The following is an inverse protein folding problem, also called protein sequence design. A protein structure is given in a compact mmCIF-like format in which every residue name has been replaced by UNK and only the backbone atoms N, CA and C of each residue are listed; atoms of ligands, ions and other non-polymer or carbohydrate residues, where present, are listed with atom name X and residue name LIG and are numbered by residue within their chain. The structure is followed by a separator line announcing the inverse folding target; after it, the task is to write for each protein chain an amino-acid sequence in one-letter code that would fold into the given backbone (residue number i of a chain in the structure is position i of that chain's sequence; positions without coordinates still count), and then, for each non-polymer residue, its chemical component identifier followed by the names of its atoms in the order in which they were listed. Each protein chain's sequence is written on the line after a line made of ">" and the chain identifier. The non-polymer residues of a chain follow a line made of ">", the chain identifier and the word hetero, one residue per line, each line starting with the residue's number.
data_IF_653813356786
#
_entry.id   IF_653813356786
#
_cell.length_a   1.000
_cell.length_b   1.000
_cell.length_c   1.000
_cell.angle_alpha   90.00
_cell.angle_beta   90.00
_cell.angle_gamma   90.00
#
_symmetry.space_group_name_H-M   'P 1'
#
loop_
_entity.id
_entity.type
_entity.pdbx_description
1 polymer ?
#
# COMPACT_ATOMS: atom_id res chain seq x y z
N UNK A 1 60.95 -9.77 19.91
CA UNK A 1 59.83 -10.07 20.84
C UNK A 1 59.08 -9.32 22.05
N UNK A 2 57.98 -8.14 21.33
CA UNK A 2 57.30 -7.50 22.05
C UNK A 2 56.31 -8.01 22.42
N UNK A 3 55.98 -8.19 24.18
CA UNK A 3 54.81 -8.51 24.66
C UNK A 3 53.45 -7.41 24.06
N UNK A 4 52.18 -7.34 23.62
CA UNK A 4 51.52 -6.39 23.64
C UNK A 4 50.91 -6.67 25.03
N UNK A 5 50.60 -5.60 25.65
CA UNK A 5 49.87 -5.48 26.52
C UNK A 5 48.93 -4.69 26.29
N UNK A 6 47.68 -5.08 26.26
CA UNK A 6 46.17 -4.78 25.93
C UNK A 6 45.87 -4.48 27.20
N UNK A 7 45.84 -3.36 27.78
CA UNK A 7 45.28 -2.90 28.54
C UNK A 7 43.65 -2.45 28.72
N UNK A 8 42.69 -3.29 28.82
CA UNK A 8 41.56 -3.32 29.37
C UNK A 8 40.95 -1.98 30.08
N UNK A 9 41.08 -0.82 29.74
CA UNK A 9 40.12 0.07 30.54
C UNK A 9 38.96 -0.70 31.06
N UNK A 10 38.69 -0.84 32.48
CA UNK A 10 37.45 -0.91 33.46
C UNK A 10 36.73 0.35 32.85
N UNK A 11 35.57 -0.08 32.28
CA UNK A 11 34.86 0.96 31.95
C UNK A 11 33.74 1.15 33.35
N UNK A 12 33.73 2.73 34.25
CA UNK A 12 33.40 2.78 34.99
C UNK A 12 32.18 2.02 35.52
N UNK A 13 31.10 1.94 34.99
CA UNK A 13 29.65 1.36 35.36
C UNK A 13 29.87 -0.35 35.38
N UNK A 14 30.61 -0.95 34.59
CA UNK A 14 31.04 -2.45 34.91
C UNK A 14 30.62 -2.94 35.94
N UNK A 15 31.61 -2.22 36.96
CA UNK A 15 31.90 -2.92 38.14
C UNK A 15 30.46 -2.59 39.02
N UNK A 16 29.78 -1.51 39.12
CA UNK A 16 28.38 -1.50 39.15
C UNK A 16 27.64 -2.56 38.64
N UNK A 17 27.78 -2.61 37.66
CA UNK A 17 26.75 -3.93 37.15
C UNK A 17 26.84 -5.05 37.76
N UNK A 18 28.65 -5.39 37.62
CA UNK A 18 29.20 -6.48 38.43
C UNK A 18 28.20 -6.71 39.90
N UNK A 19 28.38 -5.55 40.81
CA UNK A 19 27.99 -5.71 42.03
C UNK A 19 26.71 -5.65 42.49
N UNK A 20 25.35 -5.29 40.89
CA UNK A 20 24.52 -5.71 41.35
C UNK A 20 23.70 -6.97 40.94
N UNK A 21 24.55 -7.76 39.79
CA UNK A 21 24.48 -8.93 39.04
C UNK A 21 24.72 -9.73 40.31
N UNK A 22 25.71 -9.56 41.21
CA UNK A 22 26.10 -10.51 42.41
C UNK A 22 25.02 -10.47 43.44
N UNK A 23 24.11 -8.74 44.14
CA UNK A 23 23.30 -9.27 44.34
C UNK A 23 21.88 -9.47 44.27
N UNK A 24 21.99 -9.36 42.87
CA UNK A 24 20.69 -10.03 42.50
C UNK A 24 20.83 -12.04 42.53
N UNK A 25 21.76 -12.25 42.65
CA UNK A 25 22.43 -13.60 41.95
C UNK A 25 22.50 -14.46 44.00
N UNK A 26 22.56 -13.05 44.71
CA UNK A 26 22.27 -13.90 46.25
C UNK A 26 21.28 -13.23 46.36
N UNK A 27 20.17 -12.91 46.08
CA UNK A 27 18.62 -12.58 46.52
C UNK A 27 18.19 -13.82 46.08
N UNK A 28 18.75 -14.23 44.93
CA UNK A 28 17.93 -15.29 44.37
C UNK A 28 18.11 -16.62 45.35
N UNK A 29 18.86 -16.59 45.90
CA UNK A 29 19.00 -18.01 46.66
C UNK A 29 18.46 -17.73 48.36
N UNK A 30 17.84 -17.32 48.97
CA UNK A 30 17.11 -16.72 50.12
C UNK A 30 15.39 -17.10 49.37
N UNK A 31 14.69 -17.75 49.82
CA UNK A 31 13.24 -18.38 49.72
C UNK A 31 12.64 -17.04 50.37
N UNK A 32 11.55 -16.18 48.92
CA UNK A 32 10.86 -15.41 49.68
C UNK A 32 9.57 -15.83 49.44
N UNK A 33 8.74 -15.81 50.49
CA UNK A 33 6.96 -16.18 50.50
C UNK A 33 6.63 -14.75 50.05
N UNK A 34 6.29 -14.81 48.66
CA UNK A 34 5.27 -14.03 47.65
C UNK A 34 3.90 -14.30 48.44
N UNK A 35 3.25 -12.94 48.35
CA UNK A 35 1.61 -13.02 48.17
C UNK A 35 1.21 -13.57 46.94
N UNK A 36 0.01 -14.07 47.06
CA UNK A 36 -0.22 -15.02 46.31
C UNK A 36 -0.71 -14.07 44.67
N UNK A 37 -0.97 -13.24 44.99
CA UNK A 37 -1.32 -12.22 43.90
C UNK A 37 0.02 -11.19 42.85
N UNK A 38 1.24 -11.32 44.07
CA UNK A 38 2.29 -10.86 43.37
C UNK A 38 2.85 -12.12 42.61
N UNK A 39 2.43 -13.45 43.21
CA UNK A 39 3.53 -14.62 42.64
C UNK A 39 2.64 -15.04 40.98
N UNK A 40 1.29 -14.69 41.63
CA UNK A 40 0.59 -14.92 40.01
C UNK A 40 0.96 -13.71 38.90
N UNK A 41 1.13 -12.79 39.37
CA UNK A 41 1.54 -11.47 38.33
C UNK A 41 3.35 -11.94 37.75
N UNK A 42 3.99 -12.48 38.68
CA UNK A 42 5.09 -12.90 37.95
C UNK A 42 5.25 -13.75 37.17
N UNK A 43 4.49 -15.06 37.21
CA UNK A 43 4.23 -16.12 36.91
C UNK A 43 4.02 -15.53 35.24
N UNK A 44 2.50 -14.50 35.53
CA UNK A 44 1.75 -13.87 34.03
C UNK A 44 3.12 -13.47 33.23
N UNK A 45 3.73 -12.51 34.09
CA UNK A 45 4.81 -11.98 33.35
C UNK A 45 5.77 -12.68 32.56
N UNK A 46 6.68 -13.38 33.79
CA UNK A 46 7.50 -14.74 32.77
C UNK A 46 6.80 -15.48 31.96
N UNK A 47 5.64 -16.00 31.86
CA UNK A 47 4.85 -16.38 31.06
C UNK A 47 4.77 -16.18 29.18
N UNK A 48 4.49 -14.75 29.58
CA UNK A 48 4.73 -13.95 28.74
C UNK A 48 5.88 -13.42 27.96
N UNK A 49 6.85 -13.39 29.40
CA UNK A 49 8.49 -13.14 28.45
C UNK A 49 8.88 -14.21 28.02
N UNK A 50 8.75 -16.05 28.40
CA UNK A 50 9.04 -16.87 28.27
C UNK A 50 7.80 -17.75 26.68
N UNK A 51 6.81 -16.97 26.40
CA UNK A 51 6.12 -17.09 24.95
C UNK A 51 7.18 -16.86 23.43
N UNK A 52 6.82 -18.09 23.45
CA UNK A 52 7.75 -18.31 21.60
C UNK A 52 7.04 -16.97 21.08
N UNK A 53 8.50 -16.07 20.78
CA UNK A 53 8.05 -15.04 19.79
C UNK A 53 7.53 -15.86 18.72
N UNK A 54 6.29 -15.87 18.33
CA UNK A 54 5.58 -16.01 16.93
C UNK A 54 6.07 -15.17 16.02
N UNK A 55 7.04 -15.37 15.13
CA UNK A 55 7.41 -14.33 14.11
C UNK A 55 6.57 -14.34 12.81
N UNK A 56 5.03 -15.34 12.68
CA UNK A 56 4.37 -15.14 11.78
C UNK A 56 3.56 -14.19 12.06
N UNK A 57 3.32 -13.46 10.58
CA UNK A 57 2.36 -12.60 10.72
C UNK A 57 1.08 -13.07 9.87
N UNK A 58 -0.40 -13.04 10.29
CA UNK A 58 -1.21 -13.68 9.58
C UNK A 58 -1.76 -12.42 8.45
N UNK A 59 -1.65 -12.81 7.01
CA UNK A 59 -2.19 -12.13 6.17
C UNK A 59 -3.71 -11.83 6.55
N UNK A 60 -4.35 -10.66 6.05
CA UNK A 60 -5.89 -10.17 6.46
C UNK A 60 -6.02 -10.86 5.08
N UNK A 61 -7.46 -11.18 5.16
CA UNK A 61 -8.12 -12.19 3.96
C UNK A 61 -8.40 -11.28 2.63
N UNK A 62 -7.86 -9.98 3.29
CA UNK A 62 -7.93 -8.77 1.74
C UNK A 62 -7.18 -7.89 1.78
N UNK A 63 -6.17 -7.19 0.90
CA UNK A 63 -5.49 -6.18 0.94
C UNK A 63 -5.56 -5.12 -0.19
N UNK A 64 -5.00 -3.62 -0.03
CA UNK A 64 -5.20 -2.97 -1.14
C UNK A 64 -4.24 -3.62 -2.38
N UNK A 65 -4.40 -3.05 -3.66
CA UNK A 65 -3.32 -2.71 -4.60
C UNK A 65 -2.18 -2.07 -3.94
N UNK A 66 -2.10 -0.73 -3.77
CA UNK A 66 -0.90 -0.09 -2.89
C UNK A 66 -0.32 -1.29 -2.01
N UNK A 67 -0.64 -1.79 -1.28
CA UNK A 67 -0.28 -2.75 -0.15
C UNK A 67 0.51 -4.16 -0.74
N UNK A 68 -0.28 -4.62 -1.84
CA UNK A 68 0.51 -5.94 -2.42
C UNK A 68 2.11 -5.29 -2.89
N UNK A 69 1.84 -3.75 -3.81
CA UNK A 69 3.00 -2.94 -4.86
C UNK A 69 4.11 -3.17 -2.94
N UNK A 70 3.65 -3.27 -2.31
CA UNK A 70 4.26 -2.21 -0.89
C UNK A 70 5.38 -4.37 -0.59
N UNK A 71 3.92 -4.87 -0.82
CA UNK A 71 4.50 -6.24 0.14
C UNK A 71 5.62 -6.82 -1.18
N UNK A 72 5.49 -6.65 -2.37
CA UNK A 72 6.10 -7.22 -3.15
C UNK A 72 7.25 -6.72 -3.29
N UNK A 73 8.10 -5.28 -2.80
CA UNK A 73 9.16 -4.66 -2.67
C UNK A 73 9.62 -4.97 -1.16
N UNK A 74 9.04 -5.18 0.61
CA UNK A 74 9.58 -5.14 1.32
C UNK A 74 8.62 -5.83 2.01
N UNK A 75 8.58 -6.97 2.39
CA UNK A 75 7.41 -8.41 2.89
C UNK A 75 7.63 -7.60 4.22
N UNK A 76 8.72 -7.65 4.85
CA UNK A 76 9.70 -7.74 6.48
C UNK A 76 8.72 -6.54 6.57
N UNK A 77 8.59 -4.85 5.99
CA UNK A 77 8.42 -3.73 6.35
C UNK A 77 6.50 -4.43 6.71
N UNK A 78 5.64 -4.73 5.66
CA UNK A 78 4.29 -4.92 5.24
C UNK A 78 4.34 -5.76 6.98
N UNK A 79 4.99 -7.29 6.68
CA UNK A 79 4.82 -7.91 8.09
C UNK A 79 4.85 -6.89 9.61
N UNK A 80 5.90 -5.86 9.87
CA UNK A 80 5.81 -4.91 11.08
C UNK A 80 4.37 -4.45 11.08
N UNK A 81 4.20 -3.91 9.67
CA UNK A 81 2.75 -2.82 9.93
C UNK A 81 1.74 -3.57 10.49
N UNK A 82 1.46 -4.87 9.68
CA UNK A 82 0.46 -5.44 10.00
C UNK A 82 0.23 -6.17 11.44
N UNK A 83 1.61 -6.40 12.03
CA UNK A 83 1.55 -6.56 13.50
C UNK A 83 1.39 -5.74 14.48
N UNK A 84 1.78 -4.63 14.28
CA UNK A 84 1.62 -3.17 15.23
C UNK A 84 1.46 -2.20 14.06
N UNK A 85 0.45 -1.83 13.44
CA UNK A 85 -0.66 -0.85 13.05
C UNK A 85 -0.29 0.49 13.72
N UNK A 86 0.97 1.19 12.90
CA UNK A 86 1.23 2.85 14.12
C UNK A 86 0.32 3.52 12.70
N UNK A 87 -0.84 4.35 12.96
CA UNK A 87 -1.02 5.46 12.78
C UNK A 87 -0.42 6.36 12.42
N UNK A 88 -0.24 6.73 10.97
CA UNK A 88 1.17 7.91 10.40
C UNK A 88 -0.19 9.18 9.96
N UNK A 89 0.32 10.05 10.26
CA UNK A 89 -0.03 11.51 9.80
C UNK A 89 0.18 11.30 8.19
N UNK A 90 -1.12 11.71 7.66
CA UNK A 90 -0.74 11.54 6.07
C UNK A 90 0.28 13.18 6.14
N UNK A 91 1.21 12.68 4.86
CA UNK A 91 1.89 13.65 4.60
C UNK A 91 1.46 14.76 3.35
N UNK A 92 2.33 15.92 3.44
CA UNK A 92 1.59 16.71 2.32
C UNK A 92 1.23 16.10 1.13
N UNK A 93 2.26 15.63 0.79
CA UNK A 93 1.89 14.89 -0.81
C UNK A 93 0.63 13.99 -1.02
N UNK A 94 0.75 13.49 0.24
CA UNK A 94 -0.33 12.54 0.22
C UNK A 94 -2.09 13.11 0.61
N UNK A 95 -1.82 14.31 1.31
CA UNK A 95 -3.10 14.94 1.42
C UNK A 95 -3.29 15.89 -0.12
N UNK A 96 -2.10 16.48 -0.22
CA UNK A 96 -2.56 17.33 -2.22
C UNK A 96 -2.87 15.99 -3.08
N UNK A 97 -2.34 14.56 -3.10
CA UNK A 97 -2.82 13.44 -4.13
C UNK A 97 -4.32 13.16 -3.97
N UNK A 98 -4.59 13.12 -2.46
CA UNK A 98 -6.18 12.60 -2.26
C UNK A 98 -7.45 14.16 -2.86
N UNK A 99 -7.00 15.14 -2.51
CA UNK A 99 -7.39 16.54 -3.14
C UNK A 99 -7.50 16.47 -4.07
N UNK A 100 -6.58 16.29 -5.07
CA UNK A 100 -6.29 16.03 -6.55
C UNK A 100 -7.25 14.88 -7.17
N UNK A 101 -7.24 14.31 -6.59
CA UNK A 101 -8.40 12.84 -7.13
C UNK A 101 -10.02 13.27 -6.77
N UNK A 102 -10.10 13.74 -5.45
CA UNK A 102 -11.31 14.25 -5.45
C UNK A 102 -11.70 15.17 -6.14
N UNK A 103 -11.54 16.10 -6.89
CA UNK A 103 -11.29 16.96 -7.52
C UNK A 103 -11.34 16.80 -9.24
N UNK A 104 -10.76 15.96 -10.01
CA UNK A 104 -10.58 14.93 -10.57
C UNK A 104 -12.55 14.35 -11.03
N UNK A 105 -12.67 13.48 -9.85
CA UNK A 105 -13.81 13.08 -9.98
C UNK A 105 -15.30 14.05 -9.89
N UNK A 106 -15.14 15.36 -9.11
CA UNK A 106 -15.90 16.28 -9.24
C UNK A 106 -16.37 16.99 -10.66
N UNK A 107 -15.19 17.09 -11.50
CA UNK A 107 -14.43 17.72 -12.70
C UNK A 107 -14.98 16.89 -13.49
N UNK A 108 -15.07 15.76 -13.66
CA UNK A 108 -16.15 14.75 -14.29
C UNK A 108 -17.57 14.38 -13.85
N UNK A 109 -17.50 14.29 -13.33
CA UNK A 109 -19.47 14.55 -12.42
C UNK A 109 -20.45 15.74 -12.76
N UNK A 110 -19.56 16.81 -12.54
CA UNK A 110 -20.26 18.49 -12.43
C UNK A 110 -20.20 18.27 -14.26
N UNK A 111 -19.29 17.88 -15.20
CA UNK A 111 -19.25 18.50 -16.16
C UNK A 111 -20.05 17.26 -17.26
N UNK A 112 -20.70 16.24 -16.43
CA UNK A 112 -21.35 15.10 -17.31
C UNK A 112 -22.03 14.30 -16.10
N UNK A 113 -23.81 15.31 -16.41
CA UNK A 113 -24.66 14.43 -15.75
C UNK A 113 -25.09 13.16 -16.63
N UNK A 114 -25.12 12.20 -15.84
CA UNK A 114 -25.59 11.07 -15.50
C UNK A 114 -24.18 9.98 -15.14
N UNK A 115 -23.09 10.56 -14.55
CA UNK A 115 -21.75 9.91 -14.18
C UNK A 115 -22.06 10.34 -12.37
N UNK A 116 -22.59 8.75 -12.18
CA UNK A 116 -23.01 9.12 -10.63
C UNK A 116 -21.70 7.86 -9.94
N UNK A 117 -21.25 8.75 -9.16
CA UNK A 117 -20.03 7.99 -8.59
C UNK A 117 -20.65 6.65 -7.67
N UNK A 118 -19.74 5.38 -8.26
CA UNK A 118 -20.15 4.34 -7.35
C UNK A 118 -20.27 3.90 -5.97
N UNK A 119 -20.11 5.29 -5.00
CA UNK A 119 -20.24 4.97 -3.96
C UNK A 119 -21.44 6.19 -2.99
N UNK A 120 -21.88 5.40 -2.20
CA UNK A 120 -23.00 6.32 -1.25
C UNK A 120 -22.08 7.37 -0.58
N UNK A 121 -22.42 8.45 -1.64
CA UNK A 121 -21.46 10.43 -0.53
C UNK A 121 -22.65 10.39 0.64
N UNK A 122 -22.60 9.36 1.74
CA UNK A 122 -23.02 9.70 2.86
C UNK A 122 -22.14 10.10 3.88
N UNK A 123 -20.64 10.24 3.53
CA UNK A 123 -19.97 10.76 4.44
C UNK A 123 -18.76 11.15 3.93
N UNK A 124 -19.05 12.03 2.76
CA UNK A 124 -17.98 12.79 2.13
C UNK A 124 -18.36 14.39 2.27
N UNK A 125 -18.16 14.78 3.57
CA UNK A 125 -18.39 16.67 3.72
C UNK A 125 -17.57 16.95 2.18
N UNK A 126 -18.36 17.43 1.27
CA UNK A 126 -17.21 18.16 -0.10
C UNK A 126 -16.26 19.38 0.66
N UNK A 127 -14.95 18.84 0.95
CA UNK A 127 -14.62 20.15 1.19
C UNK A 127 -14.72 21.11 0.58
N UNK A 128 -15.15 22.15 0.99
CA UNK A 128 -15.68 23.41 0.06
C UNK A 128 -14.45 24.14 -0.31
N UNK A 129 -14.81 24.85 -1.69
CA UNK A 129 -13.60 25.12 -2.35
C UNK A 129 -12.70 26.12 -1.88
N UNK A 130 -13.09 26.07 -0.35
CA UNK A 130 -11.84 27.59 0.51
C UNK A 130 -10.60 26.53 1.02
N UNK A 131 -10.68 25.43 0.89
CA UNK A 131 -9.86 24.48 1.52
C UNK A 131 -8.77 24.39 0.34
N UNK A 132 -9.19 24.16 -1.30
CA UNK A 132 -8.27 24.50 -2.38
C UNK A 132 -7.26 25.30 -2.57
N UNK A 133 -7.73 26.82 -1.98
CA UNK A 133 -6.75 28.11 -2.17
C UNK A 133 -5.81 27.89 -1.47
N UNK A 134 -5.68 27.30 -0.46
CA UNK A 134 -4.50 27.13 0.73
C UNK A 134 -3.90 26.37 1.09
N UNK A 135 -3.91 25.27 -0.34
CA UNK A 135 -2.80 24.48 -0.81
C UNK A 135 -1.82 24.78 -2.14
N UNK A 136 -0.67 25.20 -1.61
CA UNK A 136 0.22 25.40 -2.45
C UNK A 136 0.64 24.44 -3.63
N UNK A 137 -0.09 24.44 -4.41
CA UNK A 137 0.36 23.41 -6.27
C UNK A 137 -0.58 22.84 -6.26
N UNK A 138 -2.20 23.35 -5.83
CA UNK A 138 -3.42 22.64 -6.17
C UNK A 138 -3.92 23.10 -7.71
N UNK A 139 -3.62 24.24 -7.33
CA UNK A 139 -3.57 25.43 -8.69
C UNK A 139 -3.66 25.03 -9.63
N UNK A 140 -2.78 25.29 -10.01
CA UNK A 140 -1.28 24.78 -10.81
C UNK A 140 -1.80 23.08 -11.38
N UNK A 141 -1.92 21.88 -10.48
CA UNK A 141 -1.87 20.92 -11.19
C UNK A 141 -3.83 20.74 -11.82
N UNK A 142 -4.67 21.42 -10.88
CA UNK A 142 -5.93 21.48 -11.95
C UNK A 142 -5.95 22.18 -13.06
N UNK A 143 -5.01 23.39 -13.22
CA UNK A 143 -4.86 23.97 -14.29
C UNK A 143 -4.34 23.24 -15.74
N UNK A 144 -3.37 22.51 -15.01
CA UNK A 144 -2.44 21.87 -15.75
C UNK A 144 -3.42 20.14 -16.65
N UNK A 145 -4.55 19.93 -15.66
CA UNK A 145 -5.37 18.90 -15.80
C UNK A 145 -6.59 19.52 -16.83
N UNK A 146 -6.77 20.52 -16.91
CA UNK A 146 -7.84 21.55 -17.55
C UNK A 146 -7.02 21.60 -18.91
N UNK A 147 -5.87 21.91 -19.01
CA UNK A 147 -5.33 22.22 -20.39
C UNK A 147 -4.67 20.67 -21.03
N UNK A 148 -5.15 19.45 -20.26
CA UNK A 148 -4.57 18.39 -20.63
C UNK A 148 -5.45 17.71 -21.81
N UNK A 149 -5.43 16.53 -22.84
CA UNK A 149 -6.11 15.76 -23.08
C UNK A 149 -7.54 15.18 -22.35
N UNK A 150 -6.85 14.84 -21.27
CA UNK A 150 -8.08 14.07 -19.97
C UNK A 150 -9.20 14.81 -20.11
N UNK A 151 -8.95 16.26 -19.81
CA UNK A 151 -10.24 17.13 -19.42
C UNK A 151 -11.76 16.94 -20.61
N UNK A 152 -10.97 16.64 -21.96
CA UNK A 152 -11.77 16.62 -23.36
C UNK A 152 -12.35 15.17 -22.92
N UNK A 153 -11.69 14.25 -23.00
CA UNK A 153 -12.22 12.80 -23.12
C UNK A 153 -13.38 12.75 -21.62
N UNK A 154 -14.15 11.80 -22.22
CA UNK A 154 -15.40 11.46 -21.52
C UNK A 154 -14.86 9.66 -20.93
N UNK A 155 -14.39 9.34 -19.52
CA UNK A 155 -14.21 8.01 -19.32
C UNK A 155 -15.60 7.23 -18.82
N UNK A 156 -15.74 6.25 -18.54
CA UNK A 156 -16.94 5.71 -19.02
C UNK A 156 -17.47 5.26 -17.43
N UNK A 157 -16.30 5.24 -16.40
CA UNK A 157 -16.12 5.08 -15.55
C UNK A 157 -15.09 5.71 -14.32
N UNK A 158 -15.82 6.18 -13.11
CA UNK A 158 -14.57 7.44 -12.42
C UNK A 158 -14.50 6.71 -10.98
N UNK A 159 -13.16 6.85 -10.13
CA UNK A 159 -13.19 5.73 -9.21
C UNK A 159 -13.51 4.20 -9.03
N UNK A 160 -13.45 3.25 -10.27
CA UNK A 160 -14.09 2.09 -10.38
C UNK A 160 -13.62 1.16 -8.76
N UNK A 161 -14.06 0.70 -8.42
CA UNK A 161 -14.13 -0.28 -7.02
C UNK A 161 -13.61 -1.53 -8.38
N UNK A 162 -12.64 -2.26 -7.77
CA UNK A 162 -12.55 -3.37 -8.49
C UNK A 162 -11.94 -4.24 -6.94
N UNK A 163 -11.71 -5.65 -7.48
CA UNK A 163 -11.40 -6.51 -6.28
C UNK A 163 -11.38 -8.25 -7.63
N UNK A 164 -9.91 -8.63 -7.14
CA UNK A 164 -9.58 -9.91 -7.53
C UNK A 164 -9.02 -11.01 -6.56
N UNK A 165 -9.03 -11.93 -7.09
CA UNK A 165 -8.42 -12.66 -6.23
C UNK A 165 -6.63 -13.31 -6.91
N UNK A 166 -6.13 -13.69 -6.16
CA UNK A 166 -4.78 -13.94 -6.51
C UNK A 166 -4.10 -15.02 -5.60
N UNK A 167 -3.87 -15.93 -5.90
CA UNK A 167 -3.67 -16.97 -4.75
C UNK A 167 -4.56 -16.88 -3.61
N UNK A 168 -4.97 -16.81 -3.42
CA UNK A 168 -6.37 -17.04 -2.82
C UNK A 168 -6.45 -15.58 -1.91
N UNK A 169 -5.27 -14.39 -2.25
CA UNK A 169 -5.55 -13.52 -1.17
C UNK A 169 -6.51 -12.43 -2.06
N UNK A 170 -7.45 -11.87 -1.57
CA UNK A 170 -8.34 -11.00 -2.41
C UNK A 170 -7.22 -9.06 -2.06
N UNK A 171 -7.16 -8.83 -3.90
CA UNK A 171 -6.72 -7.80 -3.85
C UNK A 171 -7.73 -6.73 -3.99
N UNK A 172 -7.98 -5.89 -3.11
CA UNK A 172 -9.05 -4.44 -3.72
C UNK A 172 -8.59 -3.47 -3.79
N UNK A 173 -8.97 -2.49 -5.35
CA UNK A 173 -8.07 -1.15 -5.07
C UNK A 173 -9.75 -0.34 -6.40
N UNK A 174 -8.94 0.85 -6.08
CA UNK A 174 -10.08 1.79 -6.87
C UNK A 174 -9.02 2.10 -8.21
N UNK A 175 -9.70 2.10 -9.68
CA UNK A 175 -9.15 2.28 -10.60
C UNK A 175 -9.99 4.28 -10.87
N UNK A 176 -8.79 5.18 -10.82
CA UNK A 176 -9.06 6.31 -11.09
C UNK A 176 -10.01 7.10 -12.11
N UNK A 177 -9.72 6.55 -13.51
CA UNK A 177 -10.55 6.96 -14.53
C UNK A 177 -10.60 5.14 -15.64
N UNK A 178 -11.65 4.86 -15.77
CA UNK A 178 -11.78 4.14 -16.83
C UNK A 178 -12.44 4.72 -18.57
N UNK A 179 -11.14 4.34 -19.70
CA UNK A 179 -11.93 4.74 -20.91
C UNK A 179 -11.98 3.80 -21.58
N UNK A 180 -13.17 4.41 -22.79
CA UNK A 180 -13.15 3.59 -23.70
C UNK A 180 -12.94 3.98 -25.23
N UNK A 181 -12.70 3.28 -26.04
CA UNK A 181 -12.43 2.94 -27.27
C UNK A 181 -13.15 2.06 -28.51
N UNK A 182 -13.69 2.77 -29.35
CA UNK A 182 -14.03 1.85 -29.88
C UNK A 182 -15.66 0.73 -29.82
N UNK A 183 -15.72 0.07 -30.52
CA UNK A 183 -16.96 -1.50 -29.79
C UNK A 183 -17.95 -0.62 -30.13
N UNK A 184 -19.48 -1.75 -29.99
CA UNK A 184 -20.78 -1.59 -30.20
C UNK A 184 -21.10 -0.47 -28.70
N UNK A 185 -21.52 0.65 -29.02
CA UNK A 185 -21.51 1.31 -28.22
C UNK A 185 -22.65 1.34 -26.84
N UNK A 186 -24.22 0.53 -27.12
CA UNK A 186 -24.87 -0.28 -27.27
C UNK A 186 -24.27 -1.75 -25.60
N UNK A 187 -23.55 -1.99 -25.94
CA UNK A 187 -23.01 -2.78 -24.79
C UNK A 187 -22.05 -2.37 -24.31
N UNK A 188 -22.57 -2.21 -22.86
CA UNK A 188 -22.01 -1.52 -21.45
C UNK A 188 -20.37 -1.22 -21.80
N UNK A 189 -20.10 -2.96 -21.70
CA UNK A 189 -18.73 -3.35 -21.33
C UNK A 189 -18.59 -4.37 -22.41
N UNK A 190 -18.32 -4.10 -23.67
CA UNK A 190 -18.13 -4.85 -24.94
C UNK A 190 -16.82 -4.88 -25.20
N UNK A 191 -16.33 -6.00 -24.89
CA UNK A 191 -15.27 -7.12 -25.08
C UNK A 191 -14.30 -6.49 -26.21
N UNK A 192 -14.91 -6.75 -27.19
CA UNK A 192 -14.10 -5.84 -28.52
C UNK A 192 -13.55 -4.84 -28.69
N UNK A 193 -14.00 -3.65 -27.66
CA UNK A 193 -13.79 -2.51 -27.29
C UNK A 193 -12.05 -2.41 -27.11
N UNK A 194 -11.77 -1.27 -26.74
CA UNK A 194 -10.52 -0.98 -26.60
C UNK A 194 -10.60 -0.16 -25.08
N UNK A 195 -10.29 -0.32 -24.02
CA UNK A 195 -10.44 -0.29 -22.58
C UNK A 195 -9.03 0.58 -22.03
N UNK A 196 -8.46 1.55 -21.76
CA UNK A 196 -8.06 2.26 -20.76
C UNK A 196 -7.95 2.81 -19.38
N UNK A 197 -7.08 2.33 -18.70
CA UNK A 197 -7.34 2.34 -17.05
C UNK A 197 -6.30 3.19 -16.86
N UNK A 198 -6.22 4.32 -16.27
CA UNK A 198 -6.07 5.36 -15.89
C UNK A 198 -5.96 5.62 -14.47
N UNK A 199 -4.61 6.04 -14.33
CA UNK A 199 -4.12 6.17 -12.48
C UNK A 199 -3.42 7.68 -12.85
N UNK A 200 -4.11 8.65 -11.84
CA UNK A 200 -3.74 10.03 -11.70
C UNK A 200 -2.15 10.03 -10.67
N UNK A 201 -1.11 10.38 -11.21
CA UNK A 201 0.01 10.87 -10.12
C UNK A 201 0.26 12.48 -10.18
N UNK A 202 0.72 12.54 -8.81
CA UNK A 202 0.98 14.24 -8.09
C UNK A 202 2.55 14.02 -8.32
N UNK A 203 3.15 12.95 -7.65
CA UNK A 203 4.67 12.53 -7.41
C UNK A 203 5.14 12.52 -8.55
N UNK A 204 6.66 12.43 -8.56
CA UNK A 204 7.53 12.35 -9.54
C UNK A 204 7.04 11.60 -10.72
N UNK A 205 7.83 11.67 -11.75
CA UNK A 205 8.11 10.59 -12.85
C UNK A 205 8.84 9.78 -11.80
N UNK A 206 8.98 8.29 -12.21
CA UNK A 206 9.35 7.22 -11.81
C UNK A 206 10.70 6.88 -12.43
N UNK A 207 11.75 6.34 -12.78
CA UNK A 207 12.93 6.22 -13.24
C UNK A 207 12.58 4.57 -14.16
N UNK A 208 13.16 4.09 -14.95
CA UNK A 208 12.55 2.98 -16.10
C UNK A 208 13.31 1.67 -15.08
N UNK A 209 14.35 1.58 -14.25
CA UNK A 209 13.59 0.88 -13.23
C UNK A 209 12.84 0.50 -12.09
N UNK A 210 12.29 1.89 -11.51
CA UNK A 210 11.44 1.50 -10.77
C UNK A 210 9.99 1.31 -11.51
N UNK A 211 9.69 1.42 -12.69
CA UNK A 211 8.42 1.25 -13.41
C UNK A 211 7.53 -0.44 -13.50
N UNK A 212 8.61 -1.37 -13.46
CA UNK A 212 8.24 -2.64 -13.45
C UNK A 212 7.60 -2.96 -11.72
N UNK A 213 8.15 -2.48 -10.74
CA UNK A 213 7.24 -2.23 -9.22
C UNK A 213 6.08 -1.49 -9.42
N UNK A 214 6.04 -0.41 -9.96
CA UNK A 214 4.85 0.37 -10.03
C UNK A 214 3.81 0.19 -10.99
N UNK A 215 4.16 -0.97 -11.90
CA UNK A 215 2.93 -1.09 -13.00
C UNK A 215 2.12 -2.52 -12.40
N UNK A 216 2.78 -3.19 -11.24
CA UNK A 216 2.04 -3.91 -10.79
C UNK A 216 0.60 -3.52 -10.21
N UNK A 217 0.39 -2.51 -9.57
CA UNK A 217 -1.00 -1.75 -9.21
C UNK A 217 -1.54 -1.97 -11.08
N UNK A 218 -1.14 -1.16 -11.95
CA UNK A 218 -2.15 -1.23 -13.24
C UNK A 218 -2.22 -2.84 -13.59
N UNK A 219 -1.33 -3.62 -13.22
CA UNK A 219 -1.30 -5.24 -13.81
C UNK A 219 -2.54 -5.80 -13.17
N UNK A 220 -2.64 -5.45 -11.95
CA UNK A 220 -3.73 -6.10 -10.79
C UNK A 220 -5.26 -5.49 -11.54
N UNK A 221 -5.35 -4.10 -11.47
CA UNK A 221 -6.45 -3.34 -12.03
C UNK A 221 -6.89 -4.11 -13.35
N UNK A 222 -6.15 -4.00 -14.35
CA UNK A 222 -6.20 -4.82 -15.58
C UNK A 222 -6.43 -6.48 -15.67
N UNK A 223 -6.29 -6.75 -14.52
CA UNK A 223 -6.52 -8.45 -14.49
C UNK A 223 -8.58 -8.21 -13.52
N UNK A 224 -8.37 -7.38 -12.43
CA UNK A 224 -10.14 -7.10 -11.88
C UNK A 224 -10.74 -6.71 -12.86
N UNK A 225 -10.40 -5.89 -14.07
CA UNK A 225 -11.26 -5.17 -14.70
C UNK A 225 -11.88 -6.42 -15.49
N UNK A 226 -10.74 -7.03 -16.32
CA UNK A 226 -10.84 -8.46 -17.48
C UNK A 226 -11.70 -8.80 -16.48
N UNK A 227 -11.25 -9.79 -15.35
CA UNK A 227 -12.49 -10.73 -14.61
C UNK A 227 -13.94 -10.28 -14.32
N UNK A 228 -13.94 -8.78 -13.95
CA UNK A 228 -15.65 -7.90 -13.75
C UNK A 228 -16.34 -8.34 -14.84
N UNK A 229 -15.58 -8.06 -16.14
CA UNK A 229 -16.69 -7.67 -16.70
C UNK A 229 -15.87 -8.59 -17.89
N UNK A 230 -15.33 -9.65 -18.12
CA UNK A 230 -15.22 -10.43 -19.02
C UNK A 230 -14.45 -9.80 -20.49
N UNK A 231 -13.95 -9.01 -20.52
CA UNK A 231 -12.84 -8.29 -20.96
C UNK A 231 -11.64 -9.27 -21.54
N UNK A 232 -11.40 -9.08 -22.51
CA UNK A 232 -9.60 -10.11 -22.97
C UNK A 232 -9.01 -9.08 -22.27
N UNK A 233 -7.50 -9.66 -21.63
CA UNK A 233 -6.64 -8.68 -21.14
C UNK A 233 -6.14 -8.00 -22.48
N UNK A 234 -5.74 -8.03 -23.75
CA UNK A 234 -4.98 -7.89 -25.02
C UNK A 234 -5.97 -6.47 -25.38
N UNK A 235 -7.36 -6.46 -24.82
CA UNK A 235 -8.23 -5.03 -24.68
C UNK A 235 -7.96 -4.27 -24.22
N UNK A 236 -7.31 -4.35 -23.03
CA UNK A 236 -7.31 -3.78 -21.52
C UNK A 236 -5.96 -2.91 -21.45
N UNK A 237 -5.31 -1.73 -21.62
CA UNK A 237 -4.02 -1.18 -21.62
C UNK A 237 -4.40 -0.07 -19.96
N UNK A 238 -3.30 -0.22 -19.32
CA UNK A 238 -3.32 0.47 -18.26
C UNK A 238 -2.13 1.97 -18.21
N UNK A 239 -2.60 3.07 -17.85
CA UNK A 239 -1.41 4.12 -18.03
C UNK A 239 -1.32 4.97 -16.47
N UNK A 240 -0.25 5.22 -16.16
CA UNK A 240 0.16 6.37 -15.30
C UNK A 240 0.27 7.48 -15.96
N UNK A 241 -0.33 8.52 -15.65
CA UNK A 241 -0.46 9.98 -15.47
C UNK A 241 -0.53 10.62 -14.48
N UNK A 242 1.32 11.32 -14.87
CA UNK A 242 1.84 12.45 -14.00
C UNK A 242 1.48 13.48 -14.34
N UNK A 243 0.80 14.31 -13.88
CA UNK A 243 0.01 15.77 -14.10
C UNK A 243 0.79 16.75 -13.45
N UNK A 244 1.63 17.18 -12.35
CA UNK A 244 2.52 17.71 -12.56
C UNK A 244 3.96 18.08 -13.71
N UNK A 245 4.20 16.87 -14.42
CA UNK A 245 4.67 16.67 -15.53
C UNK A 245 4.61 16.55 -16.62
N UNK A 246 3.05 16.31 -16.57
CA UNK A 246 2.30 16.51 -18.48
C UNK A 246 2.90 14.96 -18.61
N UNK A 247 3.47 14.24 -18.16
CA UNK A 247 4.17 13.10 -18.68
C UNK A 247 3.37 11.69 -18.39
N UNK A 248 3.16 11.05 -19.44
CA UNK A 248 2.25 9.68 -19.68
C UNK A 248 3.22 8.48 -19.14
N UNK A 249 3.52 7.78 -18.52
CA UNK A 249 3.93 5.96 -18.72
C UNK A 249 3.08 4.83 -18.55
N UNK A 250 3.11 4.31 -19.55
CA UNK A 250 1.96 3.16 -20.09
C UNK A 250 3.47 1.69 -20.19
N UNK A 251 3.50 1.02 -18.88
CA UNK A 251 4.18 -0.12 -18.90
C UNK A 251 4.15 -0.70 -20.15
N UNK A 252 5.59 -0.83 -20.86
CA UNK A 252 5.21 -1.79 -21.53
C UNK A 252 4.84 -3.64 -21.75
N UNK A 253 5.20 -4.13 -20.44
CA UNK A 253 4.76 -5.28 -19.71
C UNK A 253 3.98 -5.13 -19.03
N UNK A 254 3.22 -6.02 -18.64
CA UNK A 254 2.02 -5.98 -17.41
C UNK A 254 2.24 -7.31 -16.90
N UNK A 255 2.82 -7.42 -15.42
CA UNK A 255 2.81 -9.06 -14.66
C UNK A 255 1.40 -9.94 -15.26
N UNK A 256 1.59 -11.04 -15.66
CA UNK A 256 0.43 -12.11 -15.87
C UNK A 256 -0.42 -12.55 -14.43
N UNK A 257 -1.04 -13.17 -13.84
CA UNK A 257 -1.73 -13.94 -12.96
C UNK A 257 -0.28 -14.80 -12.57
N UNK A 258 -0.06 -15.48 -13.19
CA UNK A 258 1.02 -16.31 -12.54
C UNK A 258 2.02 -15.56 -11.69
N UNK A 259 2.65 -14.51 -12.50
CA UNK A 259 3.96 -13.67 -12.10
C UNK A 259 3.34 -13.17 -10.81
N UNK A 260 2.00 -12.56 -10.49
CA UNK A 260 1.68 -12.03 -9.15
C UNK A 260 1.36 -13.13 -7.83
N UNK A 261 1.10 -14.33 -8.27
CA UNK A 261 1.25 -15.36 -7.45
C UNK A 261 2.41 -15.43 -7.53
N UNK A 262 3.81 -15.77 -7.96
CA UNK A 262 4.86 -15.89 -7.79
C UNK A 262 5.60 -14.60 -6.76
N UNK A 263 5.27 -14.10 -7.03
CA UNK A 263 5.13 -12.37 -5.91
C UNK A 263 5.21 -12.80 -4.61
N UNK A 264 3.30 -13.03 -4.84
CA UNK A 264 2.92 -13.37 -3.41
C UNK A 264 3.42 -14.53 -2.54
N UNK A 265 4.20 -15.52 -3.18
CA UNK A 265 4.65 -16.87 -2.89
C UNK A 265 6.14 -16.21 -2.76
N UNK A 266 6.86 -15.45 -2.78
CA UNK A 266 8.22 -15.36 -2.51
C UNK A 266 8.37 -14.25 -1.43
N UNK A 267 6.87 -13.35 -0.99
CA UNK A 267 7.18 -12.50 -0.11
C UNK A 267 6.07 -13.14 1.48
N UNK A 268 5.89 -14.79 0.97
CA UNK A 268 5.36 -15.09 2.54
C UNK A 268 6.42 -16.24 2.99
N UNK A 269 7.58 -16.52 1.86
CA UNK A 269 8.49 -17.53 2.21
C UNK A 269 8.08 -18.45 1.90
N UNK A 270 9.05 -19.77 1.34
CA UNK A 270 8.53 -21.19 0.40
C UNK A 270 8.07 -22.08 1.81
N UNK A 271 6.92 -22.09 2.16
CA UNK A 271 6.40 -23.37 3.44
C UNK A 271 6.18 -24.46 2.44
N UNK A 272 6.81 -24.56 1.14
CA UNK A 272 7.14 -25.80 -0.04
C UNK A 272 8.32 -26.75 0.70
N UNK A 273 9.16 -26.51 1.58
CA UNK A 273 10.30 -26.65 1.92
C UNK A 273 10.50 -27.49 3.14
N UNK A 274 9.55 -27.51 4.22
CA UNK A 274 9.54 -28.08 5.30
C UNK A 274 8.76 -29.21 4.82
N UNK A 275 8.67 -30.56 4.59
CA UNK A 275 7.67 -31.53 4.90
C UNK A 275 9.00 -32.86 4.17
#
# INVERSE_FOLDING_TARGET
>A
MMADVQVRRSHPRREALTGAAQRVRRATTTPVELDVDLAQRIDWVLDRANMPVNHDVPMPEHISTSRFVELAQNPDAVARQIRRPMPQRPTAAAREGTLVHEWIEHFYTKNRPGMTPMLDIEDTEILVDAEWDEVTGLAELREKFEASEWAEKTPVMIEAAVETSVAGLTLRGRIDAVFRSGGDLNIAFDPEARWELVDWKTGRVPSDAEMPHRSLQLAIYRLAWSRLHGIPLENITGKFVYLAHGVEKTPQDFATAAQLEKLLAAAFGDESSAN
#
